data_IF_245596771032
#
_entry.id   IF_245596771032
#
_cell.length_a   1.000
_cell.length_b   1.000
_cell.length_c   1.000
_cell.angle_alpha   90.00
_cell.angle_beta   90.00
_cell.angle_gamma   90.00
#
_symmetry.space_group_name_H-M   'P 1'
#
loop_
_entity.id
_entity.type
_entity.pdbx_description
1 polymer ?
#
# COMPACT_ATOMS: atom_id res chain seq x y z
N UNK A 1 -39.02 -17.75 40.62
CA UNK A 1 -38.71 -17.53 39.25
C UNK A 1 -37.47 -17.11 38.83
N UNK A 2 -37.13 -18.37 38.15
CA UNK A 2 -35.55 -18.54 37.37
C UNK A 2 -35.72 -17.82 36.05
N UNK A 3 -34.92 -17.55 34.93
CA UNK A 3 -34.78 -17.11 34.07
C UNK A 3 -34.17 -15.46 33.44
N UNK A 4 -33.27 -15.05 32.51
CA UNK A 4 -32.06 -15.75 31.88
C UNK A 4 -30.89 -14.72 32.03
N UNK A 5 -29.74 -14.85 32.49
CA UNK A 5 -28.54 -14.33 31.94
C UNK A 5 -27.89 -15.14 31.03
N UNK A 6 -28.09 -14.38 29.77
CA UNK A 6 -27.73 -14.75 28.24
C UNK A 6 -25.91 -14.97 28.37
N UNK A 7 -25.17 -15.68 28.79
CA UNK A 7 -23.87 -15.55 29.04
C UNK A 7 -23.50 -15.49 27.51
N UNK A 8 -22.60 -14.31 27.93
CA UNK A 8 -21.38 -14.14 27.16
C UNK A 8 -20.47 -15.00 26.83
N UNK A 9 -20.40 -15.79 26.08
CA UNK A 9 -19.18 -16.98 26.33
C UNK A 9 -17.83 -15.98 25.74
N UNK A 10 -17.01 -15.58 26.71
CA UNK A 10 -15.97 -15.44 26.70
C UNK A 10 -14.53 -16.63 25.65
N UNK A 11 -14.71 -16.09 24.60
CA UNK A 11 -14.30 -17.12 23.93
C UNK A 11 -13.16 -16.30 23.67
N UNK A 12 -11.23 -17.05 23.84
CA UNK A 12 -10.18 -16.42 24.26
C UNK A 12 -9.84 -15.61 23.14
N UNK A 13 -9.67 -14.58 22.83
CA UNK A 13 -8.79 -13.99 21.85
C UNK A 13 -7.36 -14.51 21.78
N UNK A 14 -7.46 -15.44 20.72
CA UNK A 14 -6.76 -16.00 19.91
C UNK A 14 -5.77 -14.89 19.13
N UNK A 15 -4.98 -14.58 18.68
CA UNK A 15 -4.55 -13.45 17.51
C UNK A 15 -5.07 -14.16 16.09
N UNK A 16 -5.69 -13.91 16.11
CA UNK A 16 -6.03 -14.80 14.26
C UNK A 16 -5.49 -13.41 13.35
N UNK A 17 -4.29 -13.30 13.26
CA UNK A 17 -3.64 -12.33 12.32
C UNK A 17 -4.06 -12.36 10.52
N UNK A 18 -4.70 -11.51 10.31
CA UNK A 18 -4.37 -11.08 8.57
C UNK A 18 -3.52 -10.05 7.90
N UNK A 19 -2.09 -10.44 7.97
CA UNK A 19 -1.54 -9.29 6.91
C UNK A 19 -2.81 -9.43 5.62
N UNK A 20 -3.28 -8.00 4.97
CA UNK A 20 -4.31 -8.09 4.19
C UNK A 20 -3.83 -8.97 2.85
N UNK A 21 -4.21 -10.07 2.66
CA UNK A 21 -3.72 -11.12 1.46
C UNK A 21 -4.47 -10.28 0.11
N UNK A 22 -3.43 -10.60 -1.06
CA UNK A 22 -3.79 -9.76 -2.16
C UNK A 22 -4.28 -11.13 -3.24
N UNK A 23 -5.79 -11.26 -4.09
CA UNK A 23 -5.65 -11.52 -4.75
C UNK A 23 -5.48 -12.11 -5.91
N UNK A 24 -4.07 -11.27 -5.97
CA UNK A 24 -2.86 -11.06 -6.71
C UNK A 24 -2.33 -12.58 -6.46
N UNK A 25 -2.23 -13.20 -5.02
CA UNK A 25 -1.25 -14.39 -5.08
C UNK A 25 -2.58 -15.64 -5.57
N UNK A 26 -3.68 -15.45 -6.01
CA UNK A 26 -4.90 -16.44 -6.51
C UNK A 26 -4.96 -16.41 -7.72
N UNK A 27 -5.00 -14.96 -8.95
CA UNK A 27 -5.46 -15.08 -9.91
C UNK A 27 -4.33 -15.42 -11.11
N UNK A 28 -4.37 -16.79 -11.36
CA UNK A 28 -3.37 -17.67 -12.51
C UNK A 28 -3.62 -16.66 -13.91
N UNK A 29 -3.33 -15.77 -14.23
CA UNK A 29 -2.92 -15.73 -15.90
C UNK A 29 -2.14 -17.14 -16.68
N UNK A 30 -2.95 -17.54 -17.43
CA UNK A 30 -2.21 -18.46 -18.07
C UNK A 30 -1.72 -18.16 -19.58
N UNK A 31 -0.47 -17.83 -18.99
CA UNK A 31 0.68 -17.62 -19.98
C UNK A 31 1.95 -17.49 -19.26
N UNK A 32 3.40 -18.10 -19.96
CA UNK A 32 4.58 -18.05 -19.82
C UNK A 32 5.56 -18.02 -19.05
N UNK A 33 6.00 -18.42 -18.42
CA UNK A 33 7.29 -18.41 -17.75
C UNK A 33 8.20 -16.97 -18.11
N UNK A 34 7.77 -15.99 -17.49
CA UNK A 34 9.04 -15.30 -17.63
C UNK A 34 10.13 -15.37 -17.00
N UNK A 35 11.43 -15.81 -17.53
CA UNK A 35 12.74 -16.75 -17.05
C UNK A 35 13.01 -15.42 -16.28
N UNK A 36 13.64 -15.37 -14.77
CA UNK A 36 13.82 -14.66 -14.21
C UNK A 36 15.15 -13.84 -14.74
N UNK A 37 16.33 -13.86 -15.55
CA UNK A 37 16.78 -13.42 -16.47
C UNK A 37 16.03 -12.12 -17.32
N UNK A 38 14.98 -12.28 -17.65
CA UNK A 38 14.28 -11.34 -18.98
C UNK A 38 13.49 -10.15 -17.90
N UNK A 39 13.36 -10.36 -16.96
CA UNK A 39 12.88 -9.56 -15.74
C UNK A 39 14.25 -8.83 -14.80
N UNK A 40 15.06 -9.89 -14.82
CA UNK A 40 16.52 -8.62 -14.07
C UNK A 40 17.16 -7.69 -15.35
N UNK A 41 16.89 -8.26 -16.42
CA UNK A 41 16.84 -7.57 -18.04
C UNK A 41 16.34 -6.18 -18.19
N UNK A 42 15.09 -5.85 -17.77
CA UNK A 42 14.11 -5.14 -18.04
C UNK A 42 14.42 -4.14 -16.46
N UNK A 43 14.91 -4.50 -15.66
CA UNK A 43 15.53 -3.60 -14.46
C UNK A 43 16.80 -3.06 -14.83
N UNK A 44 17.59 -3.46 -15.67
CA UNK A 44 19.00 -3.09 -16.13
C UNK A 44 20.21 -3.53 -15.35
N UNK A 45 19.51 -4.42 -14.71
CA UNK A 45 20.55 -4.78 -13.75
C UNK A 45 22.32 -5.45 -13.83
N UNK A 46 22.02 -6.16 -15.12
CA UNK A 46 23.14 -6.34 -15.49
C UNK A 46 24.29 -5.56 -15.97
N UNK A 47 23.56 -4.11 -16.69
CA UNK A 47 24.86 -2.89 -16.78
C UNK A 47 25.14 -2.41 -15.03
N UNK A 48 24.30 -2.45 -14.43
CA UNK A 48 24.79 -2.29 -12.85
C UNK A 48 25.89 -3.22 -12.52
N UNK A 49 25.99 -4.59 -12.36
CA UNK A 49 26.91 -5.15 -12.24
C UNK A 49 27.84 -5.65 -13.09
N UNK A 50 28.15 -4.95 -14.42
CA UNK A 50 28.75 -5.13 -15.78
C UNK A 50 29.71 -3.67 -15.14
N UNK A 51 28.94 -2.46 -14.48
CA UNK A 51 30.11 -1.53 -13.83
C UNK A 51 30.52 -1.44 -12.40
N UNK A 52 29.88 -2.98 -11.78
CA UNK A 52 30.43 -3.29 -10.14
C UNK A 52 29.93 -2.99 -8.88
N UNK A 53 28.72 -1.92 -9.66
CA UNK A 53 27.95 -1.45 -8.73
C UNK A 53 26.49 -3.12 -8.28
N UNK A 54 26.90 -3.60 -7.50
CA UNK A 54 26.50 -5.14 -6.99
C UNK A 54 25.62 -4.89 -5.76
N UNK A 55 25.77 -3.47 -5.07
CA UNK A 55 25.21 -3.72 -3.75
C UNK A 55 26.14 -3.47 -2.46
N UNK A 56 27.75 -3.74 -2.95
CA UNK A 56 28.68 -3.94 -2.18
C UNK A 56 28.51 -2.59 -0.74
N UNK A 57 28.56 -2.66 0.56
CA UNK A 57 29.18 -1.82 1.09
C UNK A 57 27.51 -1.61 1.63
N UNK A 58 26.21 -1.63 1.39
CA UNK A 58 25.11 -0.96 1.56
C UNK A 58 24.27 -2.45 2.41
N UNK A 59 23.79 -2.13 3.59
CA UNK A 59 23.00 -2.51 4.19
C UNK A 59 21.38 -2.53 4.01
N UNK A 60 20.70 -3.29 3.77
CA UNK A 60 19.47 -3.50 3.36
C UNK A 60 18.40 -4.66 4.14
N UNK A 61 17.68 -3.52 5.31
CA UNK A 61 17.10 -4.38 6.37
C UNK A 61 15.23 -4.43 5.72
N UNK A 62 14.93 -5.75 5.59
CA UNK A 62 13.63 -6.37 5.37
C UNK A 62 12.68 -6.39 6.21
N UNK A 63 11.75 -5.08 6.07
CA UNK A 63 10.79 -5.56 7.61
C UNK A 63 9.51 -6.51 7.00
N UNK A 64 9.02 -7.55 7.31
CA UNK A 64 8.08 -8.21 7.23
C UNK A 64 7.52 -9.00 8.52
N UNK A 65 6.24 -9.12 8.04
CA UNK A 65 5.58 -10.23 9.09
C UNK A 65 6.09 -11.62 9.33
N UNK A 66 6.34 -12.39 8.03
CA UNK A 66 7.27 -13.97 8.60
C UNK A 66 8.58 -14.33 7.44
N UNK A 67 9.51 -14.90 8.00
CA UNK A 67 10.48 -15.22 6.91
C UNK A 67 10.82 -16.63 6.74
N UNK A 68 9.42 -17.28 6.94
CA UNK A 68 9.47 -19.02 6.77
C UNK A 68 10.31 -19.30 5.83
N UNK A 69 11.02 -20.50 5.93
CA UNK A 69 11.81 -21.07 5.56
C UNK A 69 13.06 -20.62 4.66
N UNK A 70 13.31 -19.26 5.33
CA UNK A 70 14.61 -18.57 5.50
C UNK A 70 16.04 -19.19 5.33
N UNK A 71 16.30 -19.95 6.06
CA UNK A 71 17.09 -20.82 6.30
C UNK A 71 17.56 -21.47 5.18
N UNK A 72 16.89 -22.06 4.68
CA UNK A 72 16.56 -23.19 3.35
C UNK A 72 17.63 -22.49 2.02
N UNK A 73 17.08 -21.05 2.14
CA UNK A 73 17.99 -20.47 1.06
C UNK A 73 18.80 -19.39 1.31
N UNK A 74 20.01 -19.79 2.63
CA UNK A 74 21.14 -19.18 2.72
C UNK A 74 22.16 -19.69 1.71
N UNK A 75 22.68 -18.77 0.84
CA UNK A 75 24.03 -19.37 0.38
C UNK A 75 23.23 -19.51 -1.43
N UNK A 76 22.09 -19.49 -1.41
CA UNK A 76 21.63 -19.51 -2.89
C UNK A 76 20.86 -18.13 -3.06
N UNK A 77 18.88 -18.73 -3.10
CA UNK A 77 18.55 -17.41 -3.37
C UNK A 77 18.70 -16.25 -2.06
N UNK A 78 19.06 -16.31 -1.11
CA UNK A 78 19.42 -15.78 -0.01
C UNK A 78 21.14 -15.55 0.08
N UNK A 79 21.95 -14.10 0.43
CA UNK A 79 22.69 -14.48 1.08
C UNK A 79 23.60 -15.56 1.60
N UNK A 80 24.92 -15.81 2.09
CA UNK A 80 25.29 -16.84 2.74
C UNK A 80 24.87 -16.73 4.26
N UNK A 81 24.61 -15.33 5.03
CA UNK A 81 24.80 -14.90 6.26
C UNK A 81 23.77 -13.85 5.81
N UNK A 82 22.71 -13.66 7.18
CA UNK A 82 21.69 -12.50 7.62
C UNK A 82 21.74 -12.43 8.76
N UNK A 83 21.42 -11.17 9.03
CA UNK A 83 21.29 -10.78 10.55
C UNK A 83 19.80 -10.50 10.41
N UNK A 84 19.13 -11.07 12.16
CA UNK A 84 18.17 -11.23 12.02
C UNK A 84 17.62 -11.03 13.24
N UNK A 85 16.69 -10.41 13.30
CA UNK A 85 15.87 -10.11 14.80
C UNK A 85 14.35 -9.95 15.08
N UNK A 86 14.14 -10.52 15.93
CA UNK A 86 12.46 -11.00 15.72
C UNK A 86 11.98 -9.65 17.30
N UNK A 87 11.01 -8.65 16.44
CA UNK A 87 10.30 -7.76 17.64
C UNK A 87 9.00 -8.54 18.01
N UNK A 88 8.89 -9.88 17.88
CA UNK A 88 7.53 -10.40 18.34
C UNK A 88 7.52 -11.18 19.98
N UNK A 89 6.66 -11.31 20.54
CA UNK A 89 7.07 -11.44 22.31
C UNK A 89 7.35 -13.11 21.99
N UNK A 90 7.11 -13.48 21.23
CA UNK A 90 7.57 -15.17 21.38
C UNK A 90 9.19 -15.49 20.62
N UNK A 91 9.59 -14.54 19.76
CA UNK A 91 11.09 -13.90 19.15
C UNK A 91 11.04 -14.61 18.38
N UNK A 92 9.80 -15.81 17.46
CA UNK A 92 9.52 -16.07 16.40
C UNK A 92 9.66 -15.74 14.82
N UNK A 93 10.92 -15.57 14.23
CA UNK A 93 10.98 -14.90 13.25
C UNK A 93 10.02 -15.58 12.07
N UNK A 94 9.60 -16.75 12.25
CA UNK A 94 8.64 -17.59 11.44
C UNK A 94 7.17 -17.92 12.03
N UNK A 95 6.48 -16.94 12.56
CA UNK A 95 5.18 -17.55 13.06
C UNK A 95 4.05 -18.08 12.26
N UNK A 96 4.23 -17.63 10.86
CA UNK A 96 3.28 -18.31 9.59
C UNK A 96 3.51 -19.10 8.94
N UNK A 97 2.79 -19.76 8.10
CA UNK A 97 3.50 -20.43 6.68
C UNK A 97 3.47 -19.79 5.87
N UNK A 98 3.44 -18.26 6.03
CA UNK A 98 3.60 -17.70 4.45
C UNK A 98 5.27 -17.55 4.46
N UNK A 99 5.71 -17.54 3.42
CA UNK A 99 7.29 -16.96 2.87
C UNK A 99 7.37 -15.61 2.31
N UNK A 100 6.53 -14.74 2.73
CA UNK A 100 5.96 -13.43 2.14
C UNK A 100 7.77 -12.66 2.56
N UNK A 101 8.09 -12.32 3.29
CA UNK A 101 9.36 -11.69 3.91
C UNK A 101 10.75 -12.27 3.08
N UNK A 102 10.51 -13.83 3.19
CA UNK A 102 11.85 -14.24 2.06
C UNK A 102 11.73 -14.20 0.85
N UNK A 103 10.46 -13.69 0.31
CA UNK A 103 10.23 -13.64 -0.88
C UNK A 103 10.91 -11.98 -1.38
N UNK A 104 10.41 -11.49 -0.56
CA UNK A 104 11.02 -9.71 -0.48
C UNK A 104 12.11 -9.82 -0.40
N UNK A 105 13.29 -10.62 0.04
CA UNK A 105 14.60 -10.53 0.81
C UNK A 105 14.92 -11.01 -0.71
N UNK A 106 14.49 -12.47 -1.49
CA UNK A 106 15.40 -12.93 -2.52
C UNK A 106 15.21 -11.77 -3.61
N UNK A 107 14.19 -10.96 -3.80
CA UNK A 107 14.00 -9.45 -4.38
C UNK A 107 15.05 -8.86 -5.01
N UNK A 108 15.22 -8.52 -3.19
CA UNK A 108 16.41 -7.82 -3.24
C UNK A 108 18.14 -8.31 -3.66
N UNK A 109 18.14 -9.11 -3.06
CA UNK A 109 19.65 -9.81 -3.36
C UNK A 109 19.82 -10.23 -4.57
N UNK A 110 18.59 -10.63 -5.24
CA UNK A 110 18.96 -10.88 -7.29
C UNK A 110 19.19 -9.58 -7.43
N UNK A 111 18.44 -8.19 -7.42
CA UNK A 111 19.34 -7.41 -7.79
C UNK A 111 20.62 -6.43 -7.26
N UNK A 112 20.66 -6.54 -5.97
CA UNK A 112 22.12 -6.47 -4.86
C UNK A 112 22.90 -7.34 -4.73
N UNK A 113 23.65 -8.42 -5.45
CA UNK A 113 23.84 -9.40 -4.85
C UNK A 113 24.41 -9.42 -2.81
N UNK A 114 25.41 -8.84 -3.36
CA UNK A 114 26.89 -8.06 -2.73
C UNK A 114 25.97 -6.79 -1.33
N UNK A 115 24.90 -6.50 -1.20
CA UNK A 115 23.98 -5.89 -0.12
C UNK A 115 23.92 -6.70 0.91
N UNK A 116 24.70 -6.59 2.32
CA UNK A 116 24.35 -7.29 3.65
C UNK A 116 22.33 -6.96 3.73
N UNK A 117 22.23 -8.12 4.25
CA UNK A 117 20.91 -8.16 4.15
C UNK A 117 20.11 -8.32 5.61
N UNK A 118 19.45 -7.55 6.28
CA UNK A 118 18.94 -8.05 7.41
C UNK A 118 17.33 -8.17 7.39
N UNK A 119 17.00 -9.07 8.48
CA UNK A 119 15.80 -9.55 8.39
C UNK A 119 15.58 -9.42 10.15
N UNK A 120 13.97 -8.22 9.56
CA UNK A 120 12.95 -9.10 11.10
C UNK A 120 11.68 -8.91 10.35
N UNK A 121 10.79 -9.44 11.67
CA UNK A 121 9.87 -9.38 11.95
C UNK A 121 8.89 -8.29 13.26
N UNK A 122 7.50 -7.86 13.32
CA UNK A 122 7.51 -7.36 14.51
C UNK A 122 5.67 -8.91 14.57
N UNK A 123 5.31 -7.53 15.86
CA UNK A 123 3.93 -7.91 16.57
C UNK A 123 2.66 -7.17 15.68
N UNK A 124 1.97 -7.81 15.10
CA UNK A 124 1.25 -7.20 13.69
C UNK A 124 0.37 -5.86 14.08
N UNK A 125 -0.49 -6.05 15.55
CA UNK A 125 -0.82 -5.03 16.19
C UNK A 125 -0.27 -4.15 16.96
N UNK A 126 1.25 -4.31 17.12
CA UNK A 126 1.82 -3.34 17.79
C UNK A 126 2.92 -2.36 17.41
N UNK A 127 2.10 -1.10 17.21
CA UNK A 127 2.93 -0.02 17.01
C UNK A 127 4.57 0.32 17.08
N UNK A 128 4.66 -0.03 18.30
CA UNK A 128 5.80 0.59 19.17
C UNK A 128 6.85 -0.93 18.72
N UNK A 129 6.25 -2.18 18.27
CA UNK A 129 7.17 -2.89 18.09
C UNK A 129 7.52 -2.54 16.19
N UNK A 130 6.79 -2.38 15.62
CA UNK A 130 7.24 -1.76 14.38
C UNK A 130 7.95 -0.76 14.36
N UNK A 131 7.97 0.18 15.31
CA UNK A 131 8.92 1.20 15.42
C UNK A 131 10.14 0.65 15.97
N UNK A 132 10.18 -0.17 17.15
CA UNK A 132 11.40 -0.56 17.77
C UNK A 132 12.20 -1.49 16.28
N UNK A 133 11.32 -2.07 15.19
CA UNK A 133 12.08 -2.87 14.09
C UNK A 133 13.06 -1.61 13.23
N UNK A 134 12.33 -0.50 13.19
CA UNK A 134 12.79 0.33 12.16
C UNK A 134 13.98 1.09 13.20
N UNK A 135 13.70 1.31 14.40
CA UNK A 135 14.99 1.43 15.24
C UNK A 135 16.33 0.56 15.45
N UNK A 136 16.05 -0.42 15.38
CA UNK A 136 17.10 -1.91 14.79
C UNK A 136 17.69 -1.36 13.72
N UNK A 137 16.74 -1.55 12.65
CA UNK A 137 17.20 -1.69 11.51
C UNK A 137 18.09 -0.30 11.32
N UNK A 138 18.46 0.87 11.72
CA UNK A 138 19.09 2.19 11.53
C UNK A 138 20.00 2.23 12.86
N UNK A 139 20.00 1.21 14.15
CA UNK A 139 21.06 1.15 14.69
C UNK A 139 21.94 0.14 14.12
N UNK A 140 21.56 -1.01 13.51
CA UNK A 140 22.27 -1.99 12.25
C UNK A 140 22.92 -1.00 10.74
N UNK A 141 23.07 0.13 11.04
CA UNK A 141 23.41 1.23 9.68
C UNK A 141 22.48 0.48 8.62
N UNK A 142 21.41 0.14 8.79
CA UNK A 142 20.50 -0.01 7.39
C UNK A 142 20.79 1.43 6.82
N UNK A 143 21.63 1.25 5.16
CA UNK A 143 20.80 2.10 4.35
C UNK A 143 19.71 2.76 4.12
N UNK A 144 18.94 1.25 3.76
CA UNK A 144 17.62 1.42 3.15
C UNK A 144 16.97 0.16 4.16
N UNK A 145 15.06 0.76 4.47
CA UNK A 145 14.64 -0.08 4.96
C UNK A 145 13.82 -0.32 3.85
N UNK A 146 13.43 -1.85 3.65
CA UNK A 146 12.09 -2.31 3.11
C UNK A 146 10.78 -2.74 3.62
N UNK A 147 9.83 -2.70 3.26
CA UNK A 147 8.06 -2.91 4.28
C UNK A 147 7.80 -2.99 3.27
N UNK A 148 7.23 -4.48 2.78
CA UNK A 148 6.22 -4.64 2.15
C UNK A 148 4.72 -5.13 2.65
N UNK A 149 4.61 -4.94 3.88
CA UNK A 149 3.42 -4.98 4.92
C UNK A 149 2.99 -3.24 5.24
N UNK A 150 1.39 -3.52 5.17
CA UNK A 150 0.76 -2.57 5.21
C UNK A 150 -0.15 -2.71 6.18
N UNK A 151 -0.20 -1.36 7.10
CA UNK A 151 -1.37 -1.39 8.28
C UNK A 151 -2.80 0.18 7.92
N UNK A 152 -3.67 -0.67 7.47
CA UNK A 152 -4.86 0.72 6.92
C UNK A 152 -4.90 0.96 8.08
N UNK A 153 -5.30 0.50 9.21
CA UNK A 153 -5.41 1.41 10.98
C UNK A 153 -4.86 2.38 11.53
N UNK A 154 -3.71 2.40 10.91
CA UNK A 154 -2.67 3.36 11.65
C UNK A 154 -2.36 4.76 11.45
N UNK A 155 -2.95 4.98 10.57
CA UNK A 155 -3.00 6.05 9.73
C UNK A 155 -4.16 7.20 8.38
N UNK A 156 -4.02 7.98 8.69
CA UNK A 156 -5.29 8.70 7.84
C UNK A 156 -5.14 8.31 5.86
N UNK A 157 -4.14 7.15 5.97
CA UNK A 157 -3.76 7.31 4.20
C UNK A 157 -3.16 8.67 4.03
N UNK A 158 -2.89 9.72 4.59
CA UNK A 158 -2.46 10.83 4.33
C UNK A 158 -1.15 11.88 4.78
N UNK A 159 -0.50 10.31 5.44
CA UNK A 159 0.99 10.41 6.17
C UNK A 159 0.56 11.13 7.45
N UNK A 160 -0.80 11.14 7.89
CA UNK A 160 -0.86 11.55 9.41
C UNK A 160 -1.12 10.56 10.32
N UNK A 161 -0.86 11.14 11.76
CA UNK A 161 -1.12 9.67 13.28
C UNK A 161 0.53 10.22 14.09
N UNK A 162 0.28 9.81 14.65
CA UNK A 162 1.01 9.48 15.62
C UNK A 162 2.28 8.78 15.52
N UNK A 163 2.15 7.40 14.90
CA UNK A 163 3.17 6.76 14.72
C UNK A 163 3.59 7.06 13.84
N UNK A 164 3.38 8.08 12.32
CA UNK A 164 4.06 8.99 11.66
C UNK A 164 4.62 9.63 12.06
N UNK A 165 4.23 10.19 13.42
CA UNK A 165 5.09 11.71 14.01
C UNK A 165 6.89 10.73 14.57
N UNK A 166 6.10 9.27 15.22
CA UNK A 166 7.36 8.77 15.84
C UNK A 166 8.25 7.78 14.30
N UNK A 167 7.68 7.65 13.69
CA UNK A 167 8.48 6.92 12.36
C UNK A 167 9.23 8.36 11.55
N UNK A 168 8.14 9.10 11.48
CA UNK A 168 9.13 10.78 11.09
C UNK A 168 10.95 10.90 11.50
N UNK A 169 10.87 10.68 12.73
CA UNK A 169 11.56 11.01 13.82
C UNK A 169 12.66 9.90 13.99
N UNK A 170 12.64 8.81 13.66
CA UNK A 170 13.32 7.45 13.20
C UNK A 170 14.38 7.75 12.04
N UNK A 171 13.23 8.25 10.91
CA UNK A 171 13.93 8.47 9.53
C UNK A 171 14.67 9.85 9.27
N UNK A 172 14.31 10.69 9.89
CA UNK A 172 15.27 11.83 9.99
C UNK A 172 16.76 11.81 10.47
N UNK A 173 17.73 12.49 9.33
CA UNK A 173 19.15 12.04 9.71
C UNK A 173 19.47 13.65 9.38
N UNK A 174 20.44 14.18 10.11
CA UNK A 174 21.14 15.64 10.46
C UNK A 174 22.20 15.77 8.84
N UNK A 175 22.44 14.66 8.41
CA UNK A 175 22.89 14.56 7.64
C UNK A 175 22.43 13.58 6.56
N UNK A 176 21.93 14.52 5.13
CA UNK A 176 20.73 13.76 4.37
C UNK A 176 21.20 13.26 3.52
N UNK A 177 23.01 13.04 3.43
CA UNK A 177 23.74 11.72 2.42
C UNK A 177 24.22 10.64 3.10
N UNK A 178 24.24 10.94 4.62
CA UNK A 178 24.02 9.35 5.68
C UNK A 178 22.72 8.63 6.32
N UNK A 179 21.31 9.66 5.09
CA UNK A 179 20.19 9.26 5.76
C UNK A 179 19.71 7.54 5.48
N UNK A 180 19.04 6.86 6.66
CA UNK A 180 18.21 5.36 6.37
C UNK A 180 16.89 6.12 5.55
N UNK A 181 16.38 5.68 4.03
CA UNK A 181 15.63 5.28 3.26
C UNK A 181 14.64 4.18 3.37
N UNK A 182 13.67 4.54 3.37
CA UNK A 182 12.28 4.02 3.61
C UNK A 182 11.65 3.38 2.49
N UNK A 183 11.74 2.30 1.88
CA UNK A 183 11.19 1.89 0.38
C UNK A 183 9.97 0.99 1.10
N UNK A 184 8.39 1.11 0.56
CA UNK A 184 7.43 0.85 1.54
C UNK A 184 6.05 0.73 0.05
N UNK A 185 5.47 -0.94 0.15
CA UNK A 185 4.60 -1.23 -0.75
C UNK A 185 3.48 -0.08 -0.51
N UNK A 186 2.62 0.53 -1.02
CA UNK A 186 1.66 1.41 -1.19
C UNK A 186 0.15 0.70 -0.58
N UNK A 187 0.07 -0.84 -0.65
CA UNK A 187 -1.04 -1.60 -0.55
C UNK A 187 -1.78 -1.81 -1.37
N UNK A 188 -2.47 -3.06 -1.45
CA UNK A 188 -3.20 -3.80 -2.28
C UNK A 188 -4.64 -3.68 -1.80
N UNK A 189 -5.21 -2.38 -1.61
CA UNK A 189 -6.76 -2.28 -0.69
C UNK A 189 -7.35 -1.08 -2.04
N UNK A 190 -6.94 -0.88 -3.04
CA UNK A 190 -8.12 -0.36 -3.86
C UNK A 190 -9.16 -0.66 -4.02
N UNK A 191 -9.65 -1.99 -4.09
CA UNK A 191 -10.93 -2.47 -4.54
C UNK A 191 -11.56 -2.74 -2.95
N UNK A 192 -10.77 -2.44 -1.82
CA UNK A 192 -11.16 -2.85 -0.46
C UNK A 192 -11.59 -1.99 0.58
N UNK A 193 -11.26 -0.50 -0.50
CA UNK A 193 -11.34 0.60 0.27
C UNK A 193 -12.25 1.32 0.32
N UNK A 194 -13.09 1.95 1.76
CA UNK A 194 -13.71 2.92 1.43
C UNK A 194 -13.54 4.23 2.29
N UNK A 195 -14.18 5.58 1.65
CA UNK A 195 -13.90 6.93 2.77
C UNK A 195 -14.67 7.79 2.32
N UNK A 196 -14.82 8.75 3.41
CA UNK A 196 -16.35 9.63 2.76
C UNK A 196 -16.88 10.82 4.13
N UNK A 197 -17.59 11.16 4.04
CA UNK A 197 -18.31 11.88 5.04
C UNK A 197 -19.35 10.74 5.30
N UNK A 198 -19.86 10.39 7.00
CA UNK A 198 -20.83 10.05 7.50
C UNK A 198 -22.35 10.42 6.68
N UNK A 199 -22.43 10.03 6.12
CA UNK A 199 -24.30 10.37 5.93
C UNK A 199 -25.42 9.63 6.19
N UNK A 200 -26.12 9.66 7.71
CA UNK A 200 -26.94 9.17 8.32
C UNK A 200 -28.40 9.02 7.77
N UNK A 201 -28.86 8.39 7.88
CA UNK A 201 -30.48 8.39 7.37
C UNK A 201 -31.45 8.57 8.57
N UNK A 202 -32.70 8.35 8.19
CA UNK A 202 -33.17 9.19 9.79
C UNK A 202 -33.46 7.56 10.43
N UNK A 203 -33.08 6.70 10.37
CA UNK A 203 -32.84 5.76 11.54
C UNK A 203 -31.10 5.47 12.10
N UNK A 204 -30.48 6.40 11.26
CA UNK A 204 -29.32 6.28 11.55
C UNK A 204 -28.19 5.74 11.11
N UNK A 205 -28.45 5.01 10.30
CA UNK A 205 -27.57 4.20 9.24
C UNK A 205 -27.17 5.13 7.98
N UNK A 206 -25.39 4.90 8.40
CA UNK A 206 -24.89 5.20 6.49
C UNK A 206 -25.27 4.76 5.55
N UNK A 207 -25.56 6.10 4.49
CA UNK A 207 -25.53 5.32 2.66
C UNK A 207 -23.85 5.37 2.55
N UNK A 208 -23.97 3.83 1.71
CA UNK A 208 -22.88 3.57 1.25
C UNK A 208 -22.24 4.02 -0.07
N UNK A 209 -23.80 4.62 -0.99
CA UNK A 209 -24.15 4.90 -2.33
C UNK A 209 -25.18 5.95 -2.38
N UNK A 210 -24.69 7.29 -2.96
CA UNK A 210 -25.95 8.03 -2.26
C UNK A 210 -26.86 7.95 -3.68
N UNK A 211 -26.73 7.42 -4.34
CA UNK A 211 -27.72 6.82 -5.63
C UNK A 211 -28.24 6.19 -5.51
N UNK A 212 -28.48 4.78 -4.56
CA UNK A 212 -29.09 3.74 -4.11
C UNK A 212 -29.20 3.66 -2.91
N UNK A 213 -28.95 4.72 -2.02
CA UNK A 213 -29.24 4.77 -0.76
C UNK A 213 -29.09 3.50 0.09
N UNK A 214 -27.88 2.75 -0.57
CA UNK A 214 -27.86 1.23 0.37
C UNK A 214 -27.05 1.61 1.85
N UNK A 215 -27.91 0.96 3.26
CA UNK A 215 -27.59 1.01 4.29
C UNK A 215 -26.33 0.07 4.34
N UNK A 216 -26.15 -0.76 3.71
CA UNK A 216 -25.30 -1.86 3.94
C UNK A 216 -24.31 -1.85 2.88
N UNK A 217 -23.12 -1.97 3.14
CA UNK A 217 -22.28 -2.31 2.41
C UNK A 217 -22.13 -3.67 2.02
N UNK A 218 -22.01 -4.36 1.52
CA UNK A 218 -21.92 -5.82 1.14
C UNK A 218 -20.34 -6.63 1.01
N UNK A 219 -19.45 -7.42 1.64
CA UNK A 219 -18.91 -7.83 1.85
C UNK A 219 -18.15 -9.82 1.27
N UNK A 220 -17.59 -9.61 0.21
CA UNK A 220 -17.42 -10.81 -0.15
C UNK A 220 -15.94 -11.36 -0.03
N UNK A 221 -15.74 -12.53 1.10
CA UNK A 221 -14.86 -12.80 1.28
C UNK A 221 -14.42 -13.81 0.43
N UNK A 222 -12.93 -13.76 0.17
CA UNK A 222 -12.51 -14.27 -0.74
C UNK A 222 -12.65 -16.40 -0.79
N UNK A 223 -12.61 -16.66 0.24
CA UNK A 223 -12.26 -17.84 1.44
C UNK A 223 -13.25 -17.53 3.23
N UNK A 224 -13.57 -18.97 3.15
CA UNK A 224 -13.69 -19.42 4.47
C UNK A 224 -12.57 -19.19 5.38
N UNK A 225 -12.41 -18.58 6.45
CA UNK A 225 -11.55 -18.39 7.27
C UNK A 225 -11.75 -16.76 8.17
N UNK A 226 -10.71 -16.18 8.62
CA UNK A 226 -10.59 -14.99 9.00
C UNK A 226 -10.91 -13.91 8.17
N UNK A 227 -11.63 -13.34 8.28
CA UNK A 227 -11.88 -11.95 7.88
C UNK A 227 -12.35 -10.81 8.82
N UNK A 228 -11.84 -9.32 8.21
CA UNK A 228 -12.37 -8.58 9.23
C UNK A 228 -12.23 -7.21 8.22
N UNK A 229 -12.65 -6.14 8.89
CA UNK A 229 -12.49 -4.41 8.47
C UNK A 229 -12.14 -3.66 9.68
N UNK A 230 -10.99 -3.25 9.11
CA UNK A 230 -10.38 -1.81 9.61
C UNK A 230 -11.01 -0.55 9.80
N UNK A 231 -11.11 0.38 10.62
CA UNK A 231 -11.62 1.99 10.41
C UNK A 231 -10.79 2.81 11.21
N UNK A 232 -11.00 3.88 10.33
CA UNK A 232 -10.13 5.15 10.92
C UNK A 232 -10.91 6.40 10.62
N UNK A 233 -11.70 6.84 12.09
CA UNK A 233 -12.01 8.54 12.10
C UNK A 233 -11.04 9.84 11.54
N UNK A 234 -10.92 10.26 10.44
CA UNK A 234 -10.44 11.22 9.87
C UNK A 234 -10.73 12.74 10.13
N UNK A 235 -11.43 12.90 11.32
CA UNK A 235 -12.02 14.09 12.27
C UNK A 235 -11.72 14.05 13.65
N UNK A 236 -11.41 15.02 13.78
CA UNK A 236 -11.56 14.90 15.50
C UNK A 236 -12.73 15.92 15.51
N UNK A 237 -13.90 14.83 15.49
CA UNK A 237 -15.37 14.82 15.65
C UNK A 237 -15.23 14.62 17.45
N UNK A 238 -16.37 14.93 18.14
CA UNK A 238 -16.59 14.50 19.59
C UNK A 238 -17.13 12.84 19.14
N UNK A 239 -16.82 11.95 20.43
CA UNK A 239 -17.25 10.79 20.29
C UNK A 239 -18.72 10.61 20.72
N UNK A 240 -19.21 11.80 20.37
CA UNK A 240 -20.57 11.72 19.84
C UNK A 240 -21.31 11.54 18.34
N UNK A 241 -20.79 12.21 17.92
CA UNK A 241 -20.57 11.61 16.38
C UNK A 241 -20.08 10.65 15.76
N UNK A 242 -19.04 9.65 16.53
CA UNK A 242 -18.25 8.38 15.51
C UNK A 242 -19.67 7.25 15.35
N UNK A 243 -19.33 6.74 14.40
CA UNK A 243 -20.52 5.39 14.28
C UNK A 243 -19.83 4.32 14.73
N UNK A 244 -20.79 3.18 14.84
CA UNK A 244 -20.70 2.04 15.67
C UNK A 244 -20.99 1.53 14.06
N UNK A 245 -20.15 0.50 13.96
CA UNK A 245 -19.78 -0.48 13.16
C UNK A 245 -20.31 -1.78 13.15
N UNK A 246 -20.99 -2.54 12.43
CA UNK A 246 -21.84 -3.62 12.59
C UNK A 246 -21.35 -4.27 11.23
N UNK A 247 -21.08 -5.91 11.60
CA UNK A 247 -20.92 -7.19 10.59
C UNK A 247 -22.37 -7.73 10.88
N UNK A 248 -23.42 -8.29 9.83
CA UNK A 248 -24.26 -8.78 9.48
C UNK A 248 -24.01 -9.79 8.71
N UNK A 249 -24.44 -11.09 9.02
CA UNK A 249 -24.16 -12.03 8.36
C UNK A 249 -25.70 -12.05 7.32
N UNK A 250 -25.49 -11.65 6.20
CA UNK A 250 -26.94 -11.25 5.28
C UNK A 250 -27.57 -12.56 5.01
N UNK A 251 -26.78 -13.90 5.23
CA UNK A 251 -27.37 -15.49 4.88
C UNK A 251 -28.56 -15.50 5.96
N UNK A 252 -28.32 -15.16 7.40
CA UNK A 252 -28.50 -15.79 8.57
C UNK A 252 -30.05 -14.60 9.01
N UNK A 253 -29.08 -13.38 8.53
CA UNK A 253 -29.86 -12.20 8.89
C UNK A 253 -29.55 -12.15 10.58
N UNK A 254 -28.62 -12.22 10.97
CA UNK A 254 -28.03 -12.49 12.27
C UNK A 254 -26.76 -11.63 12.37
N UNK A 255 -26.46 -10.51 13.64
CA UNK A 255 -25.31 -9.65 13.50
C UNK A 255 -24.19 -10.57 14.31
N UNK A 256 -22.85 -10.34 13.49
CA UNK A 256 -21.95 -11.32 13.73
C UNK A 256 -20.83 -10.77 14.64
N UNK A 257 -20.73 -9.52 14.14
CA UNK A 257 -19.94 -8.68 15.22
C UNK A 257 -20.58 -7.25 15.00
N UNK A 258 -20.44 -6.56 17.00
CA UNK A 258 -20.32 -4.91 16.64
C UNK A 258 -19.32 -3.65 17.46
N UNK A 259 -19.01 -3.28 16.96
CA UNK A 259 -17.62 -2.74 17.43
C UNK A 259 -17.44 -1.18 17.29
N UNK A 260 -17.07 -0.27 18.61
CA UNK A 260 -17.19 1.09 18.70
C UNK A 260 -15.34 1.91 18.39
N UNK A 261 -15.47 2.89 17.79
CA UNK A 261 -14.72 3.44 18.08
C UNK A 261 -14.01 3.86 19.74
N UNK A 262 -12.69 3.42 20.03
CA UNK A 262 -12.74 3.25 21.44
C UNK A 262 -11.93 4.72 21.18
N UNK A 263 -12.72 6.25 22.13
CA UNK A 263 -12.55 7.20 22.41
C UNK A 263 -10.65 7.42 22.49
N UNK A 264 -9.90 8.11 21.65
CA UNK A 264 -8.52 8.19 22.03
C UNK A 264 -7.93 9.67 22.60
N UNK A 265 -7.14 9.58 24.18
CA UNK A 265 -7.37 11.20 24.23
C UNK A 265 -6.65 12.33 23.53
N UNK A 266 -5.96 11.53 22.37
CA UNK A 266 -5.09 12.38 21.22
C UNK A 266 -4.46 11.92 20.12
N UNK A 267 -5.04 10.76 19.81
CA UNK A 267 -4.52 9.79 18.32
C UNK A 267 -6.01 9.94 17.51
N UNK A 268 -5.90 9.48 15.92
CA UNK A 268 -6.87 8.72 14.83
C UNK A 268 -8.10 7.86 15.93
N UNK A 269 -8.95 7.72 16.32
CA UNK A 269 -9.49 6.48 16.66
C UNK A 269 -9.61 5.72 15.39
N UNK A 270 -9.21 4.62 15.78
CA UNK A 270 -8.79 3.37 14.99
C UNK A 270 -10.22 2.51 15.95
N UNK A 271 -10.71 1.11 14.43
CA UNK A 271 -11.40 -0.25 14.99
C UNK A 271 -10.70 -1.02 14.56
N UNK A 272 -11.18 -2.28 14.38
CA UNK A 272 -10.66 -3.07 14.09
C UNK A 272 -11.85 -4.62 14.07
N UNK A 273 -12.47 -4.93 13.59
CA UNK A 273 -13.62 -6.00 13.49
C UNK A 273 -12.92 -6.99 12.96
N UNK A 274 -13.29 -8.39 13.94
CA UNK A 274 -12.79 -9.84 13.24
C UNK A 274 -14.09 -10.73 12.96
N UNK A 275 -13.48 -11.59 11.92
CA UNK A 275 -14.74 -12.68 12.24
C UNK A 275 -14.26 -13.86 11.56
N UNK A 276 -15.04 -15.06 11.53
CA UNK A 276 -14.68 -16.04 10.40
C UNK A 276 -15.55 -16.03 9.34
N UNK A 277 -15.29 -15.86 7.97
CA UNK A 277 -16.26 -16.16 7.16
C UNK A 277 -16.62 -17.90 6.77
N UNK A 278 -17.77 -17.97 6.39
CA UNK A 278 -18.02 -19.40 6.27
C UNK A 278 -18.01 -19.70 4.28
N UNK A 279 -18.10 -20.50 3.67
CA UNK A 279 -17.89 -20.50 2.25
C UNK A 279 -19.05 -20.40 1.69
N UNK A 280 -20.77 -20.26 2.19
CA UNK A 280 -21.75 -19.79 1.80
C UNK A 280 -22.38 -18.92 2.34
N UNK A 281 -21.64 -18.04 3.05
CA UNK A 281 -22.28 -16.89 3.47
C UNK A 281 -22.06 -15.91 2.98
N UNK A 282 -23.18 -14.76 3.28
CA UNK A 282 -22.62 -13.21 2.79
C UNK A 282 -22.40 -12.71 3.75
N UNK A 283 -22.28 -11.35 3.74
CA UNK A 283 -22.19 -10.55 5.18
C UNK A 283 -22.51 -9.21 4.47
N UNK A 284 -22.53 -8.66 5.63
CA UNK A 284 -22.94 -6.91 5.05
C UNK A 284 -22.15 -6.23 6.25
N UNK A 285 -21.62 -4.94 5.74
CA UNK A 285 -21.09 -3.84 7.11
C UNK A 285 -22.17 -2.90 7.30
N UNK A 286 -22.18 -2.55 8.13
CA UNK A 286 -23.43 -1.15 8.92
C UNK A 286 -22.21 -0.16 9.53
N UNK A 287 -22.72 0.64 8.96
CA UNK A 287 -21.99 2.13 9.95
C UNK A 287 -23.86 2.67 10.58
N UNK A 288 -23.68 2.86 11.73
CA UNK A 288 -24.82 3.60 12.19
C UNK A 288 -24.62 4.73 13.65
N UNK A 289 -25.52 5.74 13.84
CA UNK A 289 -25.11 6.40 14.50
C UNK A 289 -26.51 6.10 15.38
N UNK A 290 -26.51 5.88 16.93
CA UNK A 290 -27.37 5.27 17.57
C UNK A 290 -28.74 6.32 17.96
N UNK A 291 -29.49 5.51 17.92
CA UNK A 291 -30.93 6.72 18.03
C UNK A 291 -31.02 8.01 19.29
N UNK A 292 -30.48 7.50 20.50
CA UNK A 292 -30.20 8.63 21.50
C UNK A 292 -29.26 9.32 21.01
N UNK A 293 -28.45 9.70 20.37
CA UNK A 293 -27.42 10.83 19.36
C UNK A 293 -28.14 11.69 18.55
N UNK A 294 -29.37 11.03 17.96
CA UNK A 294 -30.08 12.25 17.04
C UNK A 294 -30.44 13.09 17.07
N UNK A 295 -30.77 13.10 18.22
CA UNK A 295 -31.10 14.65 19.14
C UNK A 295 -30.17 15.79 19.06
N UNK A 296 -29.12 15.60 18.92
CA UNK A 296 -28.15 16.83 18.92
C UNK A 296 -27.26 17.04 17.14
N UNK A 297 -27.00 18.29 17.35
CA UNK A 297 -26.33 18.49 15.97
C UNK A 297 -25.55 17.64 15.56
N UNK A 298 -25.08 16.38 14.88
CA UNK A 298 -23.96 15.93 15.09
C UNK A 298 -22.97 16.50 13.85
N UNK A 299 -21.51 16.80 14.48
CA UNK A 299 -20.39 17.22 13.67
C UNK A 299 -20.53 16.31 12.62
N UNK A 300 -19.80 16.66 11.20
CA UNK A 300 -19.10 15.57 10.27
C UNK A 300 -18.54 15.21 10.68
N UNK A 301 -18.80 13.68 10.32
CA UNK A 301 -17.28 12.92 10.61
C UNK A 301 -16.79 12.49 9.53
N UNK A 302 -15.54 12.32 8.81
CA UNK A 302 -15.30 11.37 7.88
C UNK A 302 -14.80 10.20 8.17
N UNK A 303 -14.61 9.13 7.78
CA UNK A 303 -14.05 7.66 8.14
C UNK A 303 -13.59 7.34 6.93
N UNK A 304 -12.29 5.93 7.10
CA UNK A 304 -12.20 5.40 6.23
C UNK A 304 -12.26 3.46 6.77
N UNK A 305 -12.59 3.25 5.74
CA UNK A 305 -12.89 1.89 5.96
C UNK A 305 -11.81 0.69 5.18
N UNK A 306 -11.54 -0.41 5.84
CA UNK A 306 -10.55 -1.46 4.84
C UNK A 306 -11.11 -2.72 4.95
N UNK A 307 -11.59 -3.05 3.74
CA UNK A 307 -11.33 -4.93 3.75
C UNK A 307 -10.18 -5.60 3.73
N UNK A 308 -10.33 -6.94 4.83
CA UNK A 308 -9.36 -7.62 5.16
C UNK A 308 -10.10 -9.05 4.48
N UNK A 309 -8.77 -9.77 4.07
CA UNK A 309 -9.71 -11.11 3.32
C UNK A 309 -10.71 -10.88 2.59
N UNK A 310 -11.12 -10.04 1.85
CA UNK A 310 -12.43 -9.96 1.25
C UNK A 310 -12.44 -8.45 0.22
N UNK A 311 -13.51 -8.73 -0.51
CA UNK A 311 -13.91 -7.32 -1.01
C UNK A 311 -14.98 -6.38 -1.20
N UNK A 312 -15.22 -5.46 -0.96
CA UNK A 312 -16.39 -4.20 -0.69
C UNK A 312 -17.46 -4.23 -1.87
N UNK A 313 -18.60 -4.60 -1.86
CA UNK A 313 -19.28 -3.56 -3.13
C UNK A 313 -19.17 -2.57 -3.71
N UNK A 314 -19.13 -1.37 -2.22
CA UNK A 314 -19.02 0.18 -2.19
C UNK A 314 -17.35 0.12 -1.91
N UNK A 315 -16.36 0.70 -2.90
CA UNK A 315 -15.24 0.88 -2.95
C UNK A 315 -14.95 2.09 -3.31
N UNK A 316 -13.91 2.88 -3.27
CA UNK A 316 -13.99 3.94 -3.52
C UNK A 316 -11.88 3.89 -3.71
N UNK A 317 -11.18 3.77 -4.88
CA UNK A 317 -10.03 3.47 -4.94
C UNK A 317 -9.25 4.90 -4.96
N UNK A 318 -9.53 5.54 -4.74
CA UNK A 318 -8.23 7.04 -4.58
C UNK A 318 -8.59 7.07 -3.10
N UNK A 319 -7.29 7.61 -2.13
CA UNK A 319 -7.32 7.77 -1.06
C UNK A 319 -6.89 6.25 -0.63
N UNK A 320 -6.63 5.18 -0.99
CA UNK A 320 -6.60 3.63 -0.50
C UNK A 320 -5.10 3.18 -0.22
N UNK A 321 -3.98 4.15 -0.14
CA UNK A 321 -2.82 3.96 0.58
C UNK A 321 -2.87 3.82 1.83
N UNK A 322 -2.02 3.06 2.58
CA UNK A 322 -1.86 2.78 4.01
C UNK A 322 -0.63 2.65 4.66
N UNK A 323 -0.27 2.99 5.64
CA UNK A 323 0.92 3.13 6.17
C UNK A 323 1.63 1.83 6.18
N UNK A 324 3.01 1.85 5.97
CA UNK A 324 3.56 2.63 6.11
C UNK A 324 4.01 4.23 4.97
N UNK A 325 3.76 3.65 3.71
CA UNK A 325 3.91 3.92 1.85
C UNK A 325 3.07 5.49 1.77
N UNK A 326 1.72 5.65 2.82
CA UNK A 326 1.09 7.11 2.83
C UNK A 326 2.11 8.02 3.67
N UNK A 327 3.47 7.44 4.56
CA UNK A 327 3.94 8.27 4.95
C UNK A 327 4.66 9.68 4.00
N UNK A 328 4.83 10.66 4.49
CA UNK A 328 5.80 12.07 3.52
C UNK A 328 6.95 11.63 2.94
N UNK A 329 8.08 10.59 3.77
CA UNK A 329 9.46 10.34 3.49
C UNK A 329 9.82 8.99 3.68
N UNK A 330 8.82 8.05 2.99
CA UNK A 330 8.74 6.94 2.87
C UNK A 330 8.60 6.81 0.95
N UNK A 331 9.45 5.95 0.23
CA UNK A 331 9.43 5.98 -1.38
C UNK A 331 8.68 4.77 -1.20
N UNK A 332 7.18 4.97 -1.77
CA UNK A 332 5.96 4.74 -1.98
C UNK A 332 5.90 3.78 -3.01
N UNK A 333 5.55 2.91 -2.92
CA UNK A 333 5.67 1.55 -4.62
C UNK A 333 4.34 1.27 -4.62
N UNK A 334 4.04 1.21 -6.16
CA UNK A 334 2.75 1.01 -6.89
C UNK A 334 3.18 -0.28 -7.81
N UNK A 335 1.80 -0.64 -8.11
CA UNK A 335 2.24 -1.78 -8.76
C UNK A 335 1.43 -2.04 -10.16
N UNK A 336 2.25 -2.37 -10.84
CA UNK A 336 1.94 -2.33 -12.46
C UNK A 336 2.01 -3.18 -13.35
N UNK A 337 0.97 -3.76 -14.25
CA UNK A 337 1.22 -5.12 -15.68
C UNK A 337 2.32 -5.08 -16.02
N UNK A 338 2.92 -6.05 -16.96
CA UNK A 338 3.83 -5.82 -17.93
C UNK A 338 3.67 -5.24 -18.80
N UNK A 339 2.56 -4.42 -19.38
CA UNK A 339 1.98 -3.24 -20.33
C UNK A 339 2.28 -1.97 -19.87
N UNK A 340 2.76 -2.01 -18.50
CA UNK A 340 3.01 -0.48 -17.60
C UNK A 340 1.83 -0.07 -17.35
N UNK A 341 0.50 -0.92 -17.27
CA UNK A 341 -0.86 -0.04 -16.65
C UNK A 341 -0.91 -0.18 -15.13
N UNK A 342 -1.49 0.20 -14.27
CA UNK A 342 -1.94 0.03 -12.89
C UNK A 342 -2.61 -0.86 -12.31
N UNK A 343 -2.08 -2.13 -12.04
CA UNK A 343 -3.27 -3.08 -11.30
C UNK A 343 -4.01 -2.74 -10.74
N UNK A 344 -5.20 -3.06 -11.22
CA UNK A 344 -6.57 -2.71 -9.99
C UNK A 344 -6.28 -2.74 -8.66
N UNK A 345 -5.90 -3.74 -8.10
CA UNK A 345 -5.87 -3.57 -6.56
C UNK A 345 -4.61 -2.62 -5.98
N UNK A 346 -3.89 -1.93 -6.74
CA UNK A 346 -2.98 -1.47 -6.60
C UNK A 346 -3.18 0.38 -6.04
N UNK A 347 -2.63 0.58 -4.78
CA UNK A 347 -3.26 1.36 -4.25
C UNK A 347 -2.83 3.02 -4.71
N UNK A 348 -4.10 3.94 -4.23
CA UNK A 348 -3.39 5.35 -5.53
C UNK A 348 -3.93 6.19 -4.37
N UNK A 349 -3.17 7.02 -4.08
CA UNK A 349 -3.24 8.97 -3.54
C UNK A 349 -3.73 9.43 -4.03
N UNK A 350 -4.23 10.44 -3.31
CA UNK A 350 -4.93 11.67 -3.80
C UNK A 350 -4.38 12.66 -4.56
N UNK A 351 -5.24 13.26 -5.34
CA UNK A 351 -4.14 14.76 -5.93
C UNK A 351 -3.41 15.18 -5.19
N UNK A 352 -3.04 15.57 -4.07
CA UNK A 352 -2.33 15.83 -3.02
C UNK A 352 -1.18 15.21 -2.78
N UNK A 353 -1.83 14.08 -2.64
CA UNK A 353 -0.52 13.40 -2.06
C UNK A 353 0.93 12.93 -2.97
N UNK A 354 0.41 12.76 -4.05
CA UNK A 354 1.51 12.64 -4.99
C UNK A 354 2.31 11.01 -4.90
N UNK A 355 1.37 10.35 -4.56
CA UNK A 355 1.78 8.79 -4.38
C UNK A 355 1.13 7.80 -5.15
N UNK A 356 1.49 6.82 -6.07
CA UNK A 356 2.91 6.42 -5.03
C UNK A 356 3.80 7.08 -5.80
N UNK A 357 5.36 7.11 -5.77
CA UNK A 357 6.31 8.07 -5.80
C UNK A 357 6.75 7.35 -7.14
N UNK A 358 6.80 5.74 -7.19
CA UNK A 358 7.54 5.25 -7.81
C UNK A 358 6.37 3.12 -8.02
N UNK A 359 6.39 3.23 -9.41
CA UNK A 359 5.79 1.71 -9.43
C UNK A 359 6.73 0.61 -10.01
N UNK A 360 6.69 -0.27 -10.18
CA UNK A 360 7.41 -1.88 -10.49
C UNK A 360 6.49 -2.75 -11.28
N UNK A 361 7.39 -3.86 -12.19
CA UNK A 361 5.88 -4.49 -12.71
C UNK A 361 6.05 -5.70 -11.97
N UNK A 362 5.08 -6.35 -11.88
CA UNK A 362 4.10 -7.53 -11.28
C UNK A 362 3.15 -8.66 -12.02
N UNK A 363 3.58 -9.77 -12.20
CA UNK A 363 4.16 -10.31 -10.72
C UNK A 363 5.63 -10.74 -11.58
N UNK A 364 5.92 -10.99 -10.67
CA UNK A 364 7.61 -11.23 -11.08
C UNK A 364 8.35 -12.89 -10.41
N UNK A 365 8.60 -13.24 -11.24
CA UNK A 365 8.92 -14.71 -11.17
C UNK A 365 10.29 -15.01 -10.01
N UNK A 366 10.36 -15.90 -9.15
CA UNK A 366 11.33 -15.95 -8.42
C UNK A 366 11.32 -17.65 -8.09
N UNK A 367 13.05 -18.18 -7.39
CA UNK A 367 13.43 -19.48 -7.41
C UNK A 367 12.61 -19.82 -6.00
N UNK A 368 12.63 -19.20 -4.86
CA UNK A 368 11.97 -19.82 -3.73
C UNK A 368 10.78 -19.89 -3.39
N UNK A 369 9.45 -20.09 -4.82
CA UNK A 369 8.71 -19.73 -4.88
C UNK A 369 8.27 -20.75 -6.68
N UNK A 370 6.92 -21.72 -7.07
CA UNK A 370 7.09 -21.99 -8.85
C UNK A 370 6.14 -20.69 -8.60
N UNK A 371 5.07 -19.96 -8.28
CA UNK A 371 4.03 -19.08 -8.54
C UNK A 371 4.74 -17.81 -8.28
N UNK A 372 4.93 -16.47 -9.54
CA UNK A 372 5.30 -15.61 -9.39
C UNK A 372 4.88 -14.30 -8.49
N UNK A 373 5.76 -14.06 -7.73
CA UNK A 373 5.39 -12.80 -6.45
C UNK A 373 4.90 -11.56 -7.00
N UNK A 374 3.67 -11.83 -6.87
CA UNK A 374 2.62 -10.31 -7.20
C UNK A 374 2.42 -9.43 -6.42
N UNK A 375 1.51 -7.94 -6.15
CA UNK A 375 0.90 -7.28 -5.65
C UNK A 375 2.19 -6.05 -5.35
N UNK A 376 1.69 -5.24 -4.68
CA UNK A 376 2.72 -4.18 -4.42
C UNK A 376 3.54 -4.56 -2.94
N UNK A 377 3.69 -5.88 -2.56
CA UNK A 377 4.83 -6.29 -1.91
C UNK A 377 6.25 -7.00 -2.86
N UNK A 378 5.35 -7.21 -3.90
CA UNK A 378 6.67 -7.75 -4.99
C UNK A 378 7.23 -6.51 -5.42
N UNK A 379 6.88 -5.38 -5.40
CA UNK A 379 7.16 -3.96 -6.56
C UNK A 379 7.99 -2.97 -5.12
N UNK A 380 7.60 -3.50 -4.32
CA UNK A 380 8.40 -2.51 -2.98
C UNK A 380 9.84 -2.71 -3.08
N UNK A 381 10.03 -3.79 -2.87
CA UNK A 381 11.80 -5.14 -2.72
C UNK A 381 11.93 -4.66 -4.12
N UNK A 382 12.01 -4.51 -5.05
CA UNK A 382 12.48 -4.38 -6.52
C UNK A 382 12.90 -2.80 -6.43
N UNK A 383 12.55 -2.18 -5.67
CA UNK A 383 12.89 -0.30 -5.70
C UNK A 383 13.86 -0.37 -4.79
N UNK A 384 13.50 -1.63 -3.97
CA UNK A 384 15.07 -1.29 -2.52
C UNK A 384 16.08 -2.00 -3.17
N UNK A 385 16.26 -2.73 -3.80
CA UNK A 385 17.51 -3.27 -4.75
C UNK A 385 18.04 -2.41 -5.69
N UNK A 386 16.96 -1.50 -6.00
CA UNK A 386 17.57 -0.51 -6.65
C UNK A 386 18.13 0.34 -6.41
N UNK A 387 17.89 0.51 -5.17
CA UNK A 387 17.73 1.65 -4.62
C UNK A 387 19.36 1.57 -3.75
N UNK A 388 20.00 0.34 -3.44
CA UNK A 388 20.80 -0.22 -3.14
C UNK A 388 22.19 -0.04 -3.70
N UNK A 389 21.83 -0.43 -5.11
CA UNK A 389 22.64 -0.30 -6.49
C UNK A 389 23.06 1.31 -6.70
N UNK A 390 22.03 1.90 -6.63
CA UNK A 390 22.31 3.54 -7.23
C UNK A 390 23.24 3.76 -5.99
N UNK A 391 22.77 3.70 -4.71
CA UNK A 391 23.62 4.55 -3.43
C UNK A 391 24.91 3.76 -3.45
N UNK A 392 25.46 2.43 -3.42
CA UNK A 392 26.27 2.74 -3.81
C UNK A 392 27.37 2.79 -4.89
N UNK A 393 26.58 3.27 -6.25
CA UNK A 393 27.21 4.49 -7.33
C UNK A 393 27.21 5.72 -7.19
N UNK A 394 26.50 6.27 -6.02
CA UNK A 394 26.22 7.80 -5.96
C UNK A 394 26.10 7.91 -4.14
N UNK A 395 27.21 7.37 -3.79
CA UNK A 395 27.01 7.63 -1.97
C UNK A 395 26.79 9.07 -1.89
N UNK A 396 26.71 10.11 -1.98
CA UNK A 396 26.57 11.52 -1.79
C UNK A 396 24.89 11.68 -2.46
N UNK A 397 23.96 11.00 -2.54
CA UNK A 397 22.93 10.99 -3.43
C UNK A 397 22.03 11.26 -2.52
N UNK A 398 20.94 11.91 -2.91
CA UNK A 398 19.98 11.67 -1.49
C UNK A 398 18.21 11.03 -2.04
N UNK A 399 17.65 10.52 -1.35
CA UNK A 399 16.67 9.97 -1.67
C UNK A 399 15.95 10.67 -2.64
N UNK A 400 15.78 11.90 -2.73
CA UNK A 400 14.97 12.70 -3.86
C UNK A 400 15.79 12.35 -5.32
N UNK A 401 17.14 12.43 -5.16
CA UNK A 401 17.82 12.70 -6.33
C UNK A 401 17.66 11.18 -6.95
N UNK A 402 17.32 9.61 -6.35
CA UNK A 402 17.44 8.29 -6.87
C UNK A 402 15.76 8.64 -7.46
N UNK A 403 14.85 9.19 -6.97
CA UNK A 403 13.83 9.03 -7.38
C UNK A 403 13.11 9.80 -8.53
N UNK A 404 13.80 11.06 -9.01
CA UNK A 404 14.26 12.05 -9.66
C UNK A 404 14.72 11.13 -10.76
N UNK A 405 15.81 10.25 -10.63
CA UNK A 405 16.55 9.41 -11.84
C UNK A 405 15.86 8.39 -12.36
N UNK A 406 14.56 7.84 -10.96
CA UNK A 406 13.94 6.63 -11.60
C UNK A 406 12.37 7.26 -12.50
N UNK A 407 12.51 8.85 -12.66
CA UNK A 407 11.32 9.37 -13.22
C UNK A 407 11.67 9.76 -14.21
N UNK A 408 13.17 10.48 -14.68
CA UNK A 408 13.69 10.76 -16.02
C UNK A 408 14.37 9.63 -17.03
N UNK A 409 14.74 8.37 -16.04
CA UNK A 409 14.62 7.19 -16.93
C UNK A 409 13.26 7.00 -17.36
N UNK A 410 12.48 7.03 -17.00
CA UNK A 410 10.92 6.77 -17.40
C UNK A 410 10.53 7.92 -18.55
N UNK A 411 10.84 9.23 -18.49
CA UNK A 411 10.29 10.38 -19.06
C UNK A 411 10.48 10.22 -20.88
N UNK A 412 11.82 9.44 -20.88
CA UNK A 412 12.49 8.95 -22.18
C UNK A 412 12.31 8.31 -23.53
N UNK A 413 11.28 7.73 -22.66
CA UNK A 413 10.77 6.53 -23.34
C UNK A 413 9.26 6.83 -23.86
N UNK A 414 8.39 7.49 -25.28
CA UNK A 414 7.50 7.29 -25.89
C UNK A 414 7.21 6.45 -26.52
N UNK A 415 5.99 6.16 -26.49
CA UNK A 415 5.26 4.71 -27.08
C UNK A 415 5.24 4.90 -28.77
N UNK A 416 6.04 3.85 -29.03
CA UNK A 416 5.36 2.92 -30.28
C UNK A 416 6.35 3.70 -31.09
N UNK A 417 7.54 2.77 -31.37
CA UNK A 417 7.98 2.05 -33.26
C UNK A 417 9.25 1.49 -33.40
N UNK A 418 9.65 0.87 -34.16
CA UNK A 418 11.37 0.13 -34.31
C UNK A 418 11.82 0.79 -35.24
N UNK A 419 12.83 1.95 -34.87
CA UNK A 419 13.79 2.29 -35.79
C UNK A 419 14.33 3.02 -35.15
N UNK A 420 16.20 2.83 -35.25
CA UNK A 420 17.16 3.85 -35.27
C UNK A 420 17.49 4.60 -33.32
N UNK A 421 18.67 3.69 -32.98
CA UNK A 421 19.35 4.74 -32.14
C UNK A 421 19.86 5.58 -31.80
N UNK A 422 20.33 6.64 -31.46
CA UNK A 422 21.71 6.62 -31.10
C UNK A 422 22.25 7.14 -29.38
N UNK A 423 23.56 6.32 -29.48
CA UNK A 423 23.97 6.32 -28.40
C UNK A 423 24.63 7.78 -27.57
N UNK A 424 25.97 7.70 -26.33
CA UNK A 424 25.72 7.18 -25.56
C UNK A 424 26.30 8.04 -24.36
N UNK A 425 25.28 7.51 -23.36
CA UNK A 425 24.91 8.25 -21.97
C UNK A 425 24.02 8.15 -20.98
N UNK A 426 22.93 7.19 -21.65
CA UNK A 426 21.45 7.11 -21.30
C UNK A 426 21.42 5.70 -20.23
N UNK A 427 21.50 5.94 -18.93
CA UNK A 427 21.01 4.55 -18.09
C UNK A 427 19.23 4.55 -18.57
N UNK A 428 19.06 3.78 -19.17
CA UNK A 428 17.93 3.24 -19.62
C UNK A 428 17.83 1.60 -18.80
N UNK A 429 16.58 1.40 -17.65
CA UNK A 429 15.58 1.41 -18.42
C UNK A 429 14.05 1.27 -17.94
N UNK A 430 13.09 2.06 -17.96
CA UNK A 430 11.83 1.77 -17.29
C UNK A 430 11.14 1.75 -15.82
N UNK A 431 10.50 2.72 -15.61
CA UNK A 431 8.51 2.93 -14.80
C UNK A 431 7.71 3.23 -16.30
N UNK A 432 6.73 3.20 -16.30
CA UNK A 432 5.89 3.41 -16.65
C UNK A 432 4.61 4.29 -15.77
N UNK A 433 4.19 5.37 -15.85
CA UNK A 433 2.86 5.54 -15.83
C UNK A 433 2.75 6.50 -14.61
N UNK A 434 2.61 8.01 -14.80
CA UNK A 434 2.08 8.84 -14.16
C UNK A 434 1.26 10.69 -14.71
N UNK A 435 1.34 10.33 -16.52
CA UNK A 435 1.10 11.57 -17.00
C UNK A 435 0.00 10.91 -18.10
N UNK A 436 -0.84 9.86 -17.29
CA UNK A 436 -2.24 9.69 -18.18
C UNK A 436 -3.14 9.63 -17.19
N UNK A 437 -3.05 9.87 -16.20
CA UNK A 437 -4.31 9.95 -14.86
C UNK A 437 -4.75 11.54 -14.64
N UNK A 438 -4.15 12.71 -15.02
CA UNK A 438 -4.49 13.86 -15.22
C UNK A 438 -5.08 14.70 -16.50
N UNK A 439 -5.20 14.02 -17.44
CA UNK A 439 -6.49 13.98 -18.23
C UNK A 439 -6.85 13.17 -18.89
N UNK A 440 -8.06 12.00 -18.72
CA UNK A 440 -8.93 11.76 -19.48
C UNK A 440 -10.36 11.58 -18.44
N UNK A 441 -11.53 12.71 -19.14
CA UNK A 441 -12.53 13.19 -17.92
C UNK A 441 -13.29 12.00 -17.61
N UNK A 442 -13.24 11.30 -15.93
CA UNK A 442 -14.56 11.64 -15.59
C UNK A 442 -15.14 12.72 -14.88
N UNK A 443 -15.66 13.70 -15.92
CA UNK A 443 -16.42 14.35 -15.41
C UNK A 443 -17.92 15.02 -15.54
N UNK A 444 -18.96 14.40 -15.05
CA UNK A 444 -20.15 14.61 -15.42
C UNK A 444 -20.30 15.84 -15.97
N UNK A 445 -21.30 16.02 -17.48
CA UNK A 445 -21.29 17.51 -18.10
C UNK A 445 -22.50 18.17 -17.33
N UNK A 446 -22.85 19.14 -16.62
CA UNK A 446 -23.67 20.11 -16.60
C UNK A 446 -23.00 21.34 -16.29
N UNK A 447 -23.19 22.25 -17.40
CA UNK A 447 -23.68 23.46 -18.14
C UNK A 447 -22.99 24.28 -18.97
N UNK A 448 -24.07 25.02 -20.09
CA UNK A 448 -24.68 25.30 -20.84
C UNK A 448 -23.35 25.45 -22.12
N UNK A 449 -24.72 25.58 -23.35
CA UNK A 449 -24.37 26.26 -24.72
C UNK A 449 -23.13 26.33 -25.33
N UNK A 450 -23.92 25.01 -26.64
CA UNK A 450 -23.69 25.62 -27.98
C UNK A 450 -23.26 26.55 -28.73
N UNK A 451 -23.31 26.63 -30.03
CA UNK A 451 -22.35 25.72 -30.84
C UNK A 451 -21.60 25.96 -32.17
N UNK A 452 -21.20 24.93 -32.90
CA UNK A 452 -20.54 25.06 -34.68
C UNK A 452 -19.39 25.63 -34.51
N UNK A 453 -18.39 24.91 -35.65
CA UNK A 453 -18.71 24.36 -36.69
C UNK A 453 -17.57 23.04 -37.37
N UNK A 454 -18.06 21.95 -37.90
CA UNK A 454 -17.51 20.83 -38.20
C UNK A 454 -16.78 20.40 -39.41
N UNK A 455 -15.19 21.44 -39.19
CA UNK A 455 -14.55 21.47 -40.64
C UNK A 455 -12.86 21.56 -40.54
N UNK A 456 -12.70 21.49 -39.19
CA UNK A 456 -11.33 21.14 -38.86
C UNK A 456 -10.11 21.87 -38.78
N UNK A 457 -10.17 23.25 -39.27
CA UNK A 457 -9.26 24.31 -39.05
C UNK A 457 -8.80 25.11 -38.61
N UNK A 458 -7.82 25.92 -38.20
CA UNK A 458 -7.56 27.10 -37.35
C UNK A 458 -7.85 28.35 -37.91
N UNK A 459 -8.70 29.20 -37.28
CA UNK A 459 -8.73 30.23 -37.37
C UNK A 459 -7.41 31.14 -36.45
N UNK A 460 -6.68 31.50 -37.42
CA UNK A 460 -6.14 32.50 -36.95
C UNK A 460 -6.24 33.85 -37.97
N UNK A 461 -6.70 35.21 -36.93
CA UNK A 461 -6.62 36.40 -38.11
C UNK A 461 -5.89 37.56 -37.80
N UNK A 462 -5.06 38.18 -38.70
CA UNK A 462 -3.78 38.86 -37.45
C UNK A 462 -4.35 40.11 -37.01
N UNK A 463 -3.23 40.93 -36.37
CA UNK A 463 -3.55 42.52 -36.32
C UNK A 463 -2.98 43.10 -34.37
N UNK A 464 -1.72 43.52 -34.83
CA UNK A 464 -1.47 44.84 -34.23
C UNK A 464 -1.01 44.92 -32.75
N UNK A 465 0.72 45.01 -33.37
CA UNK A 465 1.66 45.53 -32.16
C UNK A 465 1.10 46.89 -30.77
N UNK A 466 2.65 46.90 -30.12
CA UNK A 466 2.80 47.78 -29.37
C UNK A 466 2.44 47.65 -27.72
N UNK A 467 3.58 47.96 -27.20
CA UNK A 467 4.98 47.92 -27.14
C UNK A 467 5.90 47.78 -25.89
N UNK A 468 7.23 48.11 -26.10
CA UNK A 468 8.09 47.93 -25.22
C UNK A 468 8.02 49.42 -23.76
N UNK A 469 9.06 48.82 -22.61
CA UNK A 469 9.33 50.06 -21.71
C UNK A 469 7.62 50.06 -20.72
N UNK A 470 7.80 49.43 -19.35
CA UNK A 470 8.78 49.59 -18.26
C UNK A 470 8.69 48.58 -17.37
#
# INVERSE_FOLDING_TARGET
>A
MRGWIIGLALIPLGSWFLVAPSRAQQSTPKHRNHDIPEWIDRLNVPDWHAKRFTGQGIRVAVLDSSFRGYRQHLGRELPQTVVTQSFRRDGNLEPTSSPHGLLCAELIHRIAPDAEILLANWEPNQPDRFLAAVQWAVAQQASIISCSVVMPAWSDGQGGGAIHQQLQRLLRSEDPTNSVWMVASIGNLAERHWHGELQPNADGCHHWNPDQLDSINDFYPWNAGPVGVECVALSQSNAQSLPEFEVIDSTTSQPVAVERFAIPARDLPGLSIRWRAQSDHEYGIRAMVPAHRHASPLKPVRFRLVALGGELEHHHPRGSLAFPGDHPRVIAVGAVDSSGERVPYSGIGTSRDHKPELVAVVPVPLSARLEPFGGTSAAAPQIAGLAALWRAAVPAGRQADFVRSCRDAHASFPSRSPARLPDPARLSSFATGLSQIQTRADFLPEFFFRPFSGDGRPLFGDGVERGLSR
#
